data_IF_546979731780
#
_entry.id   IF_546979731780
#
_cell.length_a   1.000
_cell.length_b   1.000
_cell.length_c   1.000
_cell.angle_alpha   90.00
_cell.angle_beta   90.00
_cell.angle_gamma   90.00
#
_symmetry.space_group_name_H-M   'P 1'
#
loop_
_entity.id
_entity.type
_entity.pdbx_description
1 polymer ?
#
# COMPACT_ATOMS: atom_id res chain seq x y z
N UNK A 1 44.62 -2.92 -14.78
CA UNK A 1 46.28 -2.81 -14.58
C UNK A 1 46.39 -2.35 -12.79
N UNK A 2 47.14 -3.36 -12.29
CA UNK A 2 48.03 -3.47 -11.00
C UNK A 2 48.84 -2.51 -10.57
N UNK A 3 49.40 -1.48 -10.09
CA UNK A 3 50.57 -0.98 -9.27
C UNK A 3 49.95 -0.69 -7.90
N UNK A 4 51.08 -1.65 -7.08
CA UNK A 4 51.31 -1.30 -5.92
C UNK A 4 52.42 -0.45 -5.64
N UNK A 5 52.60 0.29 -4.34
CA UNK A 5 53.25 1.03 -3.81
C UNK A 5 53.35 1.20 -2.39
N UNK A 6 54.03 -0.12 -1.29
CA UNK A 6 54.40 0.37 -0.35
C UNK A 6 55.51 0.95 0.35
N UNK A 7 55.34 2.47 0.99
CA UNK A 7 56.33 2.85 1.68
C UNK A 7 55.49 2.93 3.40
N UNK A 8 56.39 2.42 3.99
CA UNK A 8 56.25 2.13 5.29
C UNK A 8 57.03 2.91 6.36
N UNK A 9 56.17 3.73 7.09
CA UNK A 9 57.27 4.24 8.28
C UNK A 9 56.00 4.27 9.03
N UNK A 10 56.60 4.32 10.43
CA UNK A 10 56.40 3.88 11.62
C UNK A 10 55.37 4.63 12.62
N UNK A 11 54.04 4.58 13.47
CA UNK A 11 53.64 5.03 14.85
C UNK A 11 52.12 4.87 14.73
N UNK A 12 51.79 3.80 15.77
CA UNK A 12 50.50 3.58 16.25
C UNK A 12 49.51 3.60 15.29
N UNK A 13 48.82 2.33 14.83
CA UNK A 13 47.55 2.27 14.39
C UNK A 13 47.28 0.97 14.48
N UNK A 14 46.03 0.56 15.02
CA UNK A 14 45.02 -0.65 14.58
C UNK A 14 45.12 -1.07 13.19
N UNK A 15 45.76 -1.85 12.86
CA UNK A 15 45.23 -2.56 11.35
C UNK A 15 43.57 -3.35 11.26
N UNK A 16 42.89 -2.61 10.99
CA UNK A 16 41.54 -2.76 10.69
C UNK A 16 41.65 -3.19 9.06
N UNK A 17 41.64 -4.21 8.61
CA UNK A 17 41.65 -4.46 7.56
C UNK A 17 39.89 -4.66 7.54
N UNK A 18 39.86 -3.33 6.50
CA UNK A 18 38.21 -3.37 6.21
C UNK A 18 38.29 -3.60 4.55
N UNK A 19 37.42 -4.89 4.66
CA UNK A 19 36.81 -5.09 3.10
C UNK A 19 35.36 -4.92 2.75
N UNK A 20 35.50 -3.68 2.14
CA UNK A 20 34.33 -2.99 1.84
C UNK A 20 33.90 -4.14 0.71
N UNK A 21 32.68 -4.97 1.17
CA UNK A 21 31.55 -5.60 0.20
C UNK A 21 30.67 -4.59 0.12
N UNK A 22 30.93 -3.68 -1.68
CA UNK A 22 29.60 -3.80 -1.84
C UNK A 22 28.62 -4.31 -1.82
N UNK A 23 27.33 -4.14 -1.08
CA UNK A 23 26.01 -4.97 -1.02
C UNK A 23 25.55 -4.08 -1.65
N UNK A 24 24.82 -4.54 -2.57
CA UNK A 24 23.37 -3.94 -3.35
C UNK A 24 22.04 -4.45 -2.47
N UNK A 25 20.97 -3.53 -2.93
CA UNK A 25 19.85 -3.41 -1.71
C UNK A 25 19.05 -4.92 -1.63
N UNK A 26 18.91 -5.74 -2.69
CA UNK A 26 18.87 -7.13 -2.08
C UNK A 26 19.33 -8.16 -1.37
N UNK A 27 20.33 -7.89 -0.98
CA UNK A 27 21.69 -8.54 0.18
C UNK A 27 21.09 -8.91 1.06
N UNK A 28 20.82 -9.99 1.29
CA UNK A 28 19.78 -10.50 2.80
C UNK A 28 21.16 -10.91 2.96
N UNK A 29 21.97 -10.82 4.57
CA UNK A 29 23.02 -11.79 4.96
C UNK A 29 22.94 -12.68 6.24
N UNK A 30 22.76 -13.49 6.00
CA UNK A 30 22.80 -14.57 7.19
C UNK A 30 24.12 -15.20 7.98
N UNK A 31 24.23 -14.58 9.07
CA UNK A 31 25.16 -14.92 9.76
C UNK A 31 25.36 -16.04 11.35
N UNK A 32 26.01 -17.43 11.00
CA UNK A 32 25.44 -18.33 11.89
C UNK A 32 25.68 -17.83 13.45
N UNK A 33 25.18 -18.16 14.48
CA UNK A 33 24.51 -18.41 16.01
C UNK A 33 25.70 -18.01 16.84
N UNK A 34 27.12 -18.63 16.43
CA UNK A 34 27.80 -18.78 17.84
C UNK A 34 29.00 -18.16 17.74
N UNK A 35 28.95 -16.36 17.39
CA UNK A 35 29.35 -15.77 17.74
C UNK A 35 29.41 -14.48 19.02
N UNK A 36 28.66 -14.98 19.64
CA UNK A 36 27.77 -14.01 20.60
C UNK A 36 28.64 -14.56 22.40
N UNK A 37 29.68 -14.25 22.72
CA UNK A 37 30.25 -14.56 23.78
C UNK A 37 31.49 -13.88 24.21
N UNK A 38 31.99 -12.69 23.59
CA UNK A 38 32.89 -11.84 24.26
C UNK A 38 32.55 -10.08 24.02
N UNK A 39 31.99 -9.89 24.48
CA UNK A 39 31.36 -8.13 24.90
C UNK A 39 30.22 -7.73 25.78
N UNK A 40 30.25 -8.33 27.07
CA UNK A 40 29.75 -8.20 27.60
C UNK A 40 29.98 -7.61 29.57
N UNK A 41 31.18 -7.48 29.35
CA UNK A 41 31.43 -6.27 30.25
C UNK A 41 31.70 -4.77 30.91
N UNK A 42 30.97 -3.96 30.03
CA UNK A 42 31.39 -2.77 29.61
C UNK A 42 30.11 -2.10 29.87
N UNK A 43 28.89 -2.56 29.57
CA UNK A 43 27.54 -2.33 29.59
C UNK A 43 26.93 -2.12 30.70
N UNK A 44 27.32 -2.54 31.67
CA UNK A 44 26.70 -2.38 32.78
C UNK A 44 26.74 -1.00 33.79
N UNK A 45 27.04 -0.16 33.08
CA UNK A 45 27.16 1.56 33.80
C UNK A 45 26.40 2.57 32.75
N UNK A 46 25.72 2.25 32.03
CA UNK A 46 24.84 2.77 31.08
C UNK A 46 23.37 2.29 31.24
N UNK A 47 23.19 1.84 31.88
CA UNK A 47 22.01 0.76 32.54
C UNK A 47 20.86 1.69 33.44
N UNK A 48 21.54 2.89 34.13
CA UNK A 48 20.78 3.21 35.18
C UNK A 48 20.32 5.05 35.05
N UNK A 49 20.97 5.42 34.00
CA UNK A 49 19.87 6.72 33.55
C UNK A 49 18.97 6.47 32.78
N UNK A 50 18.53 5.07 32.00
CA UNK A 50 17.51 5.44 31.13
C UNK A 50 15.89 5.14 32.23
N UNK A 51 15.54 5.04 33.52
CA UNK A 51 14.66 4.56 34.36
C UNK A 51 14.04 6.18 34.43
N UNK A 52 14.12 7.24 33.66
CA UNK A 52 13.34 8.72 33.58
C UNK A 52 13.09 8.62 32.16
N UNK A 53 12.03 7.81 32.04
CA UNK A 53 11.49 7.71 31.35
C UNK A 53 9.91 8.27 32.05
N UNK A 54 9.34 9.61 31.25
CA UNK A 54 8.32 10.26 31.92
C UNK A 54 7.48 8.77 31.37
N UNK A 55 6.55 8.54 32.43
CA UNK A 55 5.46 7.48 32.28
C UNK A 55 3.92 8.02 31.12
N UNK A 56 4.43 7.50 30.19
CA UNK A 56 3.32 7.94 29.09
C UNK A 56 2.08 8.12 29.74
N UNK A 57 1.72 8.89 29.93
CA UNK A 57 0.20 9.22 30.80
C UNK A 57 -0.88 8.34 30.13
N UNK A 58 -0.52 6.86 30.89
CA UNK A 58 -1.79 5.86 30.74
C UNK A 58 -3.43 6.50 31.23
N UNK A 59 -3.68 7.38 30.79
CA UNK A 59 -5.11 8.64 31.37
C UNK A 59 -6.18 8.14 30.26
N UNK A 60 -7.01 7.75 30.43
CA UNK A 60 -8.16 7.22 30.09
C UNK A 60 -8.36 8.06 28.68
N UNK A 61 -8.57 7.69 27.39
CA UNK A 61 -8.62 8.93 26.01
C UNK A 61 -9.90 10.09 26.83
N UNK A 62 -9.54 10.90 26.31
CA UNK A 62 -10.87 12.09 26.77
C UNK A 62 -11.53 12.11 25.24
N UNK A 63 -12.65 11.39 25.73
CA UNK A 63 -13.88 11.43 24.65
C UNK A 63 -14.38 12.88 24.11
N UNK A 64 -14.45 13.61 24.81
CA UNK A 64 -14.59 15.31 24.73
C UNK A 64 -13.96 15.35 23.88
N UNK A 65 -12.54 15.65 23.86
CA UNK A 65 -11.11 16.10 23.54
C UNK A 65 -11.45 15.19 21.82
N UNK A 66 -11.81 14.16 21.80
CA UNK A 66 -11.88 13.49 20.73
C UNK A 66 -13.00 13.91 19.94
N UNK A 67 -14.35 13.74 20.17
CA UNK A 67 -15.83 14.41 19.95
C UNK A 67 -14.79 15.56 19.29
N UNK A 68 -14.43 16.72 19.95
CA UNK A 68 -14.39 18.21 19.40
C UNK A 68 -13.39 17.88 18.37
N UNK A 69 -12.26 16.91 18.41
CA UNK A 69 -11.21 16.99 16.94
C UNK A 69 -12.36 16.92 15.73
N UNK A 70 -12.93 15.63 15.81
CA UNK A 70 -14.00 14.97 14.89
C UNK A 70 -15.00 16.30 14.42
N UNK A 71 -15.71 16.89 15.20
CA UNK A 71 -16.32 18.02 14.95
C UNK A 71 -15.84 19.41 14.26
N UNK A 72 -14.60 19.56 14.73
CA UNK A 72 -13.51 20.33 13.56
C UNK A 72 -13.29 20.17 12.11
N UNK A 73 -12.74 18.77 11.73
CA UNK A 73 -12.06 18.01 11.04
C UNK A 73 -13.47 17.55 10.27
N UNK A 74 -14.73 17.45 10.38
CA UNK A 74 -16.18 17.38 9.99
C UNK A 74 -17.16 18.49 9.43
N UNK A 75 -16.22 19.46 10.12
CA UNK A 75 -17.29 20.91 9.77
C UNK A 75 -16.74 21.16 8.37
N UNK A 76 -18.09 22.36 7.93
CA UNK A 76 -18.13 22.82 6.26
C UNK A 76 -16.71 23.89 6.12
N UNK A 77 -15.76 24.42 7.53
CA UNK A 77 -15.17 25.01 7.13
C UNK A 77 -13.71 24.61 7.34
N UNK A 78 -13.78 23.33 7.05
CA UNK A 78 -12.91 22.03 6.46
C UNK A 78 -13.37 21.22 5.06
N UNK A 79 -14.18 21.37 4.86
CA UNK A 79 -14.73 21.30 3.28
C UNK A 79 -14.37 20.06 3.14
N UNK A 80 -13.55 18.92 4.04
CA UNK A 80 -13.00 17.66 3.20
C UNK A 80 -11.60 17.64 3.46
N UNK A 81 -11.05 16.59 3.17
CA UNK A 81 -9.52 16.14 3.35
C UNK A 81 -8.99 15.27 2.11
N UNK A 82 -9.75 15.90 1.10
CA UNK A 82 -8.84 15.77 -0.05
C UNK A 82 -7.60 16.15 -0.40
N UNK A 83 -6.34 15.47 -0.87
CA UNK A 83 -5.62 15.81 -1.22
C UNK A 83 -5.70 16.98 -2.48
N UNK A 84 -4.79 17.93 -2.50
CA UNK A 84 -5.00 19.38 -3.37
C UNK A 84 -5.82 20.15 -3.39
N UNK A 85 -6.73 20.37 -2.41
CA UNK A 85 -7.49 20.98 -2.51
C UNK A 85 -7.14 22.53 -1.14
N UNK A 86 -7.62 23.64 -1.50
CA UNK A 86 -7.65 24.18 -0.50
C UNK A 86 -7.43 23.82 0.88
N UNK A 87 -8.34 22.80 0.99
CA UNK A 87 -8.66 22.74 3.19
C UNK A 87 -8.00 21.79 3.60
N UNK A 88 -7.14 20.85 2.44
CA UNK A 88 -5.50 20.31 3.06
C UNK A 88 -5.34 20.86 3.99
N UNK A 89 -4.49 22.85 3.49
CA UNK A 89 -3.81 23.38 3.99
C UNK A 89 -4.48 23.30 5.51
N UNK A 90 -5.83 23.84 5.71
CA UNK A 90 -6.28 24.05 6.99
C UNK A 90 -6.34 22.66 7.56
N UNK A 91 -6.61 21.93 7.24
CA UNK A 91 -6.05 20.48 7.83
C UNK A 91 -4.83 20.26 8.14
N UNK A 92 -3.66 20.46 7.46
CA UNK A 92 -2.68 20.33 8.04
C UNK A 92 -2.25 21.32 9.31
N UNK A 93 -2.42 22.13 8.90
CA UNK A 93 -2.24 23.50 9.72
C UNK A 93 -2.95 23.13 11.36
N UNK A 94 -4.00 22.68 10.93
CA UNK A 94 -4.84 22.38 12.37
C UNK A 94 -4.10 20.94 13.01
N UNK A 95 -3.40 20.17 12.65
CA UNK A 95 -2.84 19.21 13.02
C UNK A 95 -1.65 19.44 13.38
N UNK A 96 -0.76 20.22 12.65
CA UNK A 96 0.56 20.92 13.27
C UNK A 96 0.28 21.33 14.54
N UNK A 97 -0.90 22.34 14.95
CA UNK A 97 -0.65 23.23 16.20
C UNK A 97 -1.58 22.15 17.13
N UNK A 98 -2.10 21.34 16.80
CA UNK A 98 -2.60 19.78 18.07
C UNK A 98 -0.98 19.30 18.29
N UNK A 99 -0.26 19.34 17.40
CA UNK A 99 1.10 17.90 18.03
C UNK A 99 2.03 19.39 18.45
N UNK A 100 2.33 20.69 18.19
CA UNK A 100 2.82 21.34 18.99
C UNK A 100 2.33 21.41 20.79
N UNK A 101 1.02 22.04 20.49
CA UNK A 101 0.02 22.39 21.74
C UNK A 101 0.32 21.10 22.48
N UNK A 102 0.87 19.51 22.11
CA UNK A 102 0.69 18.24 23.02
C UNK A 102 2.44 18.28 23.25
N UNK A 103 3.26 19.04 22.92
CA UNK A 103 4.86 19.06 23.01
C UNK A 103 5.42 18.75 22.07
N UNK A 104 5.23 17.78 20.90
CA UNK A 104 5.68 17.25 20.04
C UNK A 104 6.90 18.29 19.55
N UNK A 105 7.76 17.28 18.42
CA UNK A 105 8.52 17.62 17.82
C UNK A 105 8.41 17.05 16.11
N UNK A 106 8.73 18.13 15.27
CA UNK A 106 8.53 18.23 14.13
C UNK A 106 9.40 16.40 13.75
N UNK A 107 9.21 15.79 12.83
CA UNK A 107 9.50 14.44 11.88
C UNK A 107 9.40 14.52 10.47
N UNK A 108 9.26 15.76 9.97
CA UNK A 108 9.06 15.96 8.35
C UNK A 108 10.58 15.92 7.82
N UNK A 109 10.40 16.04 6.39
CA UNK A 109 11.46 16.85 5.80
C UNK A 109 12.25 18.31 6.25
N UNK A 110 13.42 18.07 6.52
CA UNK A 110 14.36 19.16 6.92
C UNK A 110 14.21 19.70 8.26
N UNK A 111 13.58 18.47 9.02
CA UNK A 111 13.09 19.14 10.48
C UNK A 111 11.69 19.77 10.60
N UNK A 112 10.99 19.97 9.70
CA UNK A 112 9.75 20.47 9.56
C UNK A 112 8.11 19.43 9.89
N UNK A 113 7.39 19.88 10.04
CA UNK A 113 6.24 19.21 10.45
C UNK A 113 5.51 18.24 9.63
N UNK A 114 6.11 18.37 8.33
CA UNK A 114 5.16 17.69 6.72
C UNK A 114 6.63 16.99 6.05
N UNK A 115 6.40 16.19 5.25
CA UNK A 115 6.96 15.13 4.90
C UNK A 115 6.78 15.65 3.09
N UNK A 116 7.07 15.54 2.12
CA UNK A 116 6.46 16.43 0.75
C UNK A 116 6.38 14.71 -0.39
N UNK A 117 5.32 15.03 -0.55
CA UNK A 117 4.91 13.11 -1.26
C UNK A 117 4.14 13.61 -2.88
N UNK A 118 4.68 12.83 -3.65
CA UNK A 118 4.32 13.95 -5.04
C UNK A 118 3.25 12.86 -5.30
N UNK A 119 2.18 13.35 -5.91
CA UNK A 119 1.00 12.36 -6.08
C UNK A 119 0.58 12.38 -7.58
N UNK A 120 -0.09 11.71 -8.01
CA UNK A 120 -0.78 11.61 -9.51
C UNK A 120 -2.17 11.80 -8.78
N UNK A 121 -2.85 13.05 -9.24
CA UNK A 121 -4.19 12.62 -9.35
C UNK A 121 -5.14 12.75 -11.23
N UNK A 122 -5.72 11.51 -10.99
CA UNK A 122 -6.61 11.16 -12.27
C UNK A 122 -7.89 11.38 -12.34
N UNK A 123 -8.39 11.98 -13.45
CA UNK A 123 -9.45 12.02 -13.34
C UNK A 123 -10.19 11.65 -15.04
N UNK A 124 -11.28 10.99 -14.83
CA UNK A 124 -11.90 10.65 -16.43
C UNK A 124 -12.67 12.33 -16.47
N UNK A 125 -12.83 13.02 -17.40
CA UNK A 125 -13.53 13.84 -17.99
C UNK A 125 -14.40 14.18 -18.79
N UNK A 126 -14.79 12.30 -19.03
CA UNK A 126 -16.22 12.65 -20.10
C UNK A 126 -16.50 10.79 -19.51
N UNK A 127 -17.33 10.79 -19.55
CA UNK A 127 -18.05 9.40 -19.17
C UNK A 127 -17.63 8.20 -20.50
N UNK A 128 -16.89 7.59 -20.11
CA UNK A 128 -16.10 6.29 -20.52
C UNK A 128 -17.43 5.50 -21.70
N UNK A 129 -17.08 5.19 -22.73
CA UNK A 129 -17.99 4.01 -23.47
C UNK A 129 -17.34 2.41 -23.26
N UNK A 130 -18.31 2.05 -22.52
CA UNK A 130 -18.02 0.48 -22.06
C UNK A 130 -18.67 0.03 -22.75
N UNK A 131 -18.63 -1.30 -23.29
CA UNK A 131 -19.20 -2.65 -24.24
C UNK A 131 -18.52 -3.73 -23.85
N UNK A 132 -19.35 -4.70 -23.27
CA UNK A 132 -19.37 -5.84 -23.07
C UNK A 132 -20.14 -6.37 -24.53
N UNK A 133 -19.16 -7.69 -25.20
CA UNK A 133 -19.41 -8.05 -26.00
C UNK A 133 -19.63 -9.92 -26.22
N UNK A 134 -20.50 -10.47 -26.02
CA UNK A 134 -20.30 -11.92 -25.90
C UNK A 134 -21.37 -12.61 -27.40
N UNK A 135 -20.45 -12.82 -28.46
CA UNK A 135 -21.06 -13.14 -30.15
C UNK A 135 -21.43 -11.92 -30.40
N UNK A 136 -22.89 -12.11 -30.96
CA UNK A 136 -23.64 -11.06 -31.33
C UNK A 136 -23.99 -9.69 -30.63
N UNK A 137 -23.89 -10.08 -28.90
CA UNK A 137 -24.55 -9.73 -28.12
C UNK A 137 -23.87 -8.44 -27.98
N UNK A 138 -24.03 -7.05 -27.52
CA UNK A 138 -23.35 -6.07 -26.80
C UNK A 138 -23.99 -5.50 -25.94
N UNK A 139 -23.97 -5.38 -24.54
CA UNK A 139 -24.13 -4.76 -23.52
C UNK A 139 -23.20 -3.26 -23.48
N UNK A 140 -24.24 -1.83 -23.50
CA UNK A 140 -23.22 -0.95 -23.34
C UNK A 140 -23.41 -1.16 -21.46
N UNK A 141 -22.24 -0.41 -20.52
CA UNK A 141 -22.54 -0.11 -19.85
C UNK A 141 -22.49 1.40 -19.22
N UNK A 142 -22.62 1.87 -17.68
CA UNK A 142 -23.08 2.89 -17.68
C UNK A 142 -21.93 3.10 -16.67
N UNK A 143 -20.75 4.28 -16.51
CA UNK A 143 -20.06 4.69 -15.52
C UNK A 143 -20.66 4.39 -14.30
N UNK A 144 -20.40 4.84 -13.28
CA UNK A 144 -21.10 4.80 -11.63
C UNK A 144 -22.55 3.89 -11.08
N UNK A 145 -23.02 3.47 -12.49
CA UNK A 145 -24.64 2.90 -12.39
C UNK A 145 -23.78 1.23 -12.13
N UNK A 146 -23.91 0.64 -13.60
CA UNK A 146 -23.34 -0.48 -13.73
C UNK A 146 -22.17 -1.21 -13.32
N UNK A 147 -20.93 -0.26 -13.55
CA UNK A 147 -19.83 -0.64 -13.15
C UNK A 147 -18.89 0.76 -12.76
N UNK A 148 -17.63 0.88 -12.29
CA UNK A 148 -16.94 2.05 -11.76
C UNK A 148 -15.09 1.58 -12.37
N UNK A 149 -14.94 2.32 -12.85
CA UNK A 149 -13.60 2.54 -13.72
C UNK A 149 -12.68 3.93 -13.42
N UNK A 150 -11.71 3.79 -12.90
CA UNK A 150 -10.52 4.54 -12.39
C UNK A 150 -9.60 4.03 -13.11
N UNK A 151 -8.18 4.73 -13.22
CA UNK A 151 -6.96 4.49 -13.62
C UNK A 151 -6.05 5.66 -12.38
N UNK A 152 -4.62 4.59 -12.60
CA UNK A 152 -3.78 5.68 -11.86
C UNK A 152 -2.59 6.01 -12.57
N UNK A 153 -2.74 5.51 -13.87
CA UNK A 153 -1.70 5.84 -15.09
C UNK A 153 -1.51 7.16 -15.46
N UNK A 154 -0.66 8.14 -15.43
CA UNK A 154 -0.75 9.60 -16.12
C UNK A 154 -0.66 9.34 -17.45
N UNK A 155 -1.88 8.95 -17.87
CA UNK A 155 -2.25 9.47 -19.61
C UNK A 155 -3.27 9.81 -19.78
N UNK A 156 -3.32 10.98 -20.96
CA UNK A 156 -4.58 11.79 -21.76
C UNK A 156 -5.86 10.76 -22.07
N UNK A 157 -5.34 9.12 -22.10
CA UNK A 157 -6.32 7.72 -23.42
C UNK A 157 -6.10 7.04 -22.57
N UNK A 158 -6.53 5.75 -22.54
CA UNK A 158 -6.59 4.38 -22.08
C UNK A 158 -8.03 3.86 -23.59
N UNK A 159 -7.61 3.32 -24.56
CA UNK A 159 -8.64 2.07 -25.09
C UNK A 159 -7.70 0.50 -25.56
N UNK A 160 -8.69 0.04 -25.31
CA UNK A 160 -8.66 -1.81 -24.76
C UNK A 160 -9.69 -1.94 -25.92
N UNK A 161 -8.89 -2.73 -26.87
CA UNK A 161 -10.46 -2.85 -28.12
C UNK A 161 -10.30 -4.28 -28.34
N UNK A 162 -11.64 -4.78 -28.17
CA UNK A 162 -11.60 -6.12 -27.80
C UNK A 162 -10.84 -7.56 -27.00
N UNK A 163 -10.71 -7.26 -26.19
CA UNK A 163 -9.79 -7.56 -25.34
C UNK A 163 -10.64 -8.65 -24.85
N UNK A 164 -10.00 -9.72 -24.94
CA UNK A 164 -10.73 -11.28 -24.10
C UNK A 164 -10.58 -10.61 -22.53
N UNK A 165 -12.10 -11.13 -22.37
CA UNK A 165 -12.22 -11.61 -20.71
C UNK A 165 -12.00 -12.66 -19.83
N UNK A 166 -11.05 -12.53 -19.14
CA UNK A 166 -11.03 -14.18 -18.26
C UNK A 166 -11.92 -14.05 -16.79
N UNK A 167 -12.28 -14.77 -16.12
CA UNK A 167 -12.40 -14.79 -14.98
C UNK A 167 -11.64 -15.78 -13.88
N UNK A 168 -11.29 -15.06 -13.15
CA UNK A 168 -10.13 -15.96 -12.32
C UNK A 168 -10.73 -16.03 -10.61
N UNK A 169 -11.66 -16.10 -10.49
CA UNK A 169 -12.14 -16.68 -9.01
C UNK A 169 -12.14 -15.05 -7.83
N UNK A 170 -11.67 -15.62 -7.36
CA UNK A 170 -10.92 -14.63 -5.83
C UNK A 170 -9.56 -14.43 -6.37
N UNK A 171 -9.01 -14.65 -7.51
CA UNK A 171 -7.70 -14.29 -7.93
C UNK A 171 -6.59 -14.07 -7.15
N UNK A 172 -6.11 -15.02 -5.92
CA UNK A 172 -5.38 -15.45 -4.65
C UNK A 172 -4.31 -16.68 -5.43
N UNK A 173 -3.39 -15.91 -5.39
CA UNK A 173 -2.03 -16.74 -5.51
C UNK A 173 -1.16 -16.79 -4.26
N UNK A 174 -1.47 -17.71 -3.49
CA UNK A 174 -0.94 -18.04 -1.74
C UNK A 174 -0.25 -18.97 -1.76
N UNK A 175 1.12 -19.57 -2.36
CA UNK A 175 1.82 -20.54 -2.22
C UNK A 175 1.93 -20.83 -0.47
N UNK A 176 2.54 -19.94 0.12
CA UNK A 176 2.46 -20.10 1.81
C UNK A 176 1.60 -20.77 2.30
N UNK A 177 0.29 -20.88 1.88
CA UNK A 177 -1.10 -21.40 2.15
C UNK A 177 -1.66 -22.62 0.96
N UNK A 178 -0.92 -23.20 0.63
CA UNK A 178 -0.64 -23.88 -0.84
C UNK A 178 -2.27 -23.68 -1.86
N UNK A 179 -2.46 -22.68 -2.00
CA UNK A 179 -3.28 -22.28 -2.95
C UNK A 179 -2.88 -21.22 -3.85
N UNK A 180 -3.64 -21.77 -4.80
CA UNK A 180 -3.32 -20.53 -6.18
C UNK A 180 -4.40 -21.05 -7.32
N UNK A 181 -4.97 -19.61 -7.23
CA UNK A 181 -7.07 -19.44 -8.09
C UNK A 181 -6.00 -19.31 -9.70
N UNK A 182 -4.83 -19.09 -10.22
CA UNK A 182 -4.68 -18.78 -11.32
C UNK A 182 -4.10 -20.28 -12.00
N UNK A 183 -3.48 -20.99 -11.47
CA UNK A 183 -2.50 -22.04 -12.59
C UNK A 183 -2.48 -22.08 -13.46
N UNK A 184 -2.78 -22.43 -14.72
CA UNK A 184 -2.71 -21.69 -15.91
C UNK A 184 -3.15 -20.98 -16.59
N UNK A 185 -3.61 -20.09 -16.21
CA UNK A 185 -4.42 -18.80 -16.50
C UNK A 185 -3.48 -17.81 -17.11
N UNK A 186 -3.10 -17.52 -18.10
CA UNK A 186 -2.96 -16.46 -19.24
C UNK A 186 -3.58 -15.37 -19.27
N UNK A 187 -3.44 -13.89 -18.48
CA UNK A 187 -3.87 -12.84 -18.08
C UNK A 187 -3.22 -11.64 -19.41
N UNK A 188 -2.11 -12.51 -19.80
CA UNK A 188 -1.33 -11.98 -21.28
C UNK A 188 -2.31 -10.44 -22.10
N UNK A 189 -2.48 -9.62 -21.84
CA UNK A 189 -3.14 -8.71 -23.26
C UNK A 189 -5.00 -9.28 -22.75
N UNK A 190 -4.95 -9.45 -22.11
CA UNK A 190 -6.34 -9.90 -21.64
C UNK A 190 -7.20 -8.58 -20.41
N UNK A 191 -8.64 -8.46 -20.05
CA UNK A 191 -9.09 -7.93 -18.81
C UNK A 191 -9.47 -9.12 -17.75
N UNK A 192 -8.97 -8.93 -16.75
CA UNK A 192 -9.45 -9.96 -15.47
C UNK A 192 -10.13 -9.92 -14.94
N UNK A 193 -11.24 -10.68 -14.55
CA UNK A 193 -12.64 -9.98 -13.78
C UNK A 193 -12.01 -11.07 -12.31
N UNK A 194 -12.54 -10.45 -11.25
CA UNK A 194 -11.99 -10.88 -9.81
C UNK A 194 -13.50 -10.86 -9.17
N UNK A 195 -13.55 -12.00 -7.93
CA UNK A 195 -14.66 -11.67 -7.21
C UNK A 195 -14.26 -11.12 -5.77
N UNK A 196 -14.73 -9.93 -4.67
CA UNK A 196 -13.95 -9.48 -4.18
C UNK A 196 -14.16 -10.51 -2.79
N UNK A 197 -13.14 -9.78 -2.03
CA UNK A 197 -12.77 -10.46 -0.88
C UNK A 197 -11.81 -11.97 -1.03
N UNK A 198 -11.44 -12.77 -0.26
CA UNK A 198 -10.92 -13.99 0.14
C UNK A 198 -11.31 -15.45 -0.35
N UNK A 199 -10.58 -16.45 -0.79
CA UNK A 199 -11.32 -17.48 -1.45
C UNK A 199 -12.23 -18.08 -0.76
N UNK A 200 -11.73 -18.14 0.48
CA UNK A 200 -12.76 -19.12 1.95
C UNK A 200 -13.82 -18.00 2.25
N UNK A 201 -13.91 -16.76 1.46
CA UNK A 201 -15.62 -16.13 2.28
C UNK A 201 -16.20 -16.87 2.19
N UNK A 202 -16.97 -17.37 0.95
CA UNK A 202 -17.81 -18.15 0.77
C UNK A 202 -18.14 -19.95 0.58
N UNK A 203 -16.73 -20.16 1.21
CA UNK A 203 -16.29 -21.71 1.45
C UNK A 203 -17.61 -22.41 2.04
N UNK A 204 -17.58 -23.60 1.85
CA UNK A 204 -18.37 -24.56 2.81
C UNK A 204 -17.45 -25.50 3.04
N UNK A 205 -17.79 -25.73 4.14
CA UNK A 205 -16.59 -26.44 5.31
C UNK A 205 -15.82 -27.67 4.57
N UNK A 206 -16.65 -28.03 3.19
CA UNK A 206 -16.04 -29.23 2.59
C UNK A 206 -15.42 -28.75 1.27
N UNK A 207 -15.13 -27.68 1.55
CA UNK A 207 -14.23 -27.15 0.03
C UNK A 207 -13.00 -26.96 0.28
N UNK A 208 -12.18 -27.62 -0.91
CA UNK A 208 -10.77 -27.80 -0.56
C UNK A 208 -9.45 -26.23 -0.17
N UNK A 209 -10.49 -25.00 0.01
CA UNK A 209 -10.05 -23.90 0.17
C UNK A 209 -10.28 -23.28 2.14
N UNK A 210 -11.28 -24.10 2.51
CA UNK A 210 -12.25 -23.94 3.74
C UNK A 210 -10.77 -23.45 5.49
N UNK A 211 -10.98 -22.66 5.52
CA UNK A 211 -10.15 -22.34 6.40
C UNK A 211 -9.00 -21.53 6.79
N UNK A 212 -8.21 -22.03 5.28
CA UNK A 212 -6.79 -21.76 4.32
C UNK A 212 -6.38 -20.20 4.53
N UNK A 213 -8.23 -18.97 4.47
CA UNK A 213 -7.69 -17.34 4.24
C UNK A 213 -8.07 -17.22 5.81
N UNK A 214 -9.16 -18.12 6.76
CA UNK A 214 -9.08 -17.56 7.98
C UNK A 214 -10.71 -17.28 7.79
N UNK A 215 -11.72 -18.17 6.92
CA UNK A 215 -13.18 -17.89 6.64
C UNK A 215 -13.59 -16.38 6.16
N UNK A 216 -14.76 -15.95 7.16
CA UNK A 216 -15.22 -14.35 7.13
C UNK A 216 -14.07 -13.11 7.43
N UNK A 217 -12.64 -13.37 7.73
CA UNK A 217 -11.47 -12.19 8.54
C UNK A 217 -10.69 -12.69 6.54
N UNK A 218 -11.09 -10.88 6.55
CA UNK A 218 -10.37 -10.91 4.96
C UNK A 218 -9.15 -10.38 5.47
N UNK A 219 -8.12 -11.24 4.43
CA UNK A 219 -6.81 -11.11 4.90
C UNK A 219 -6.07 -10.03 3.17
N UNK A 220 -5.08 -10.51 3.16
CA UNK A 220 -4.39 -9.64 1.95
C UNK A 220 -5.02 -9.78 1.06
N UNK A 221 -4.66 -11.13 0.52
CA UNK A 221 -5.26 -11.64 -1.08
C UNK A 221 -7.16 -11.18 -1.24
N UNK A 222 -7.67 -10.94 -0.24
CA UNK A 222 -9.09 -10.08 -0.26
C UNK A 222 -9.21 -8.91 -0.78
N UNK A 223 -8.03 -8.19 -0.53
CA UNK A 223 -7.81 -6.75 -1.10
C UNK A 223 -7.92 -6.06 -2.29
N UNK A 224 -8.57 -5.70 -2.94
CA UNK A 224 -8.82 -5.09 -3.90
C UNK A 224 -7.66 -4.35 -4.62
N UNK A 225 -6.64 -3.61 -3.88
CA UNK A 225 -5.31 -3.07 -4.51
C UNK A 225 -4.40 -4.56 -4.67
N UNK A 226 -4.76 -5.87 -3.92
CA UNK A 226 -3.88 -7.22 -4.45
C UNK A 226 -4.34 -7.36 -5.25
N UNK A 227 -5.63 -7.61 -5.66
CA UNK A 227 -6.03 -7.71 -7.21
C UNK A 227 -5.71 -7.00 -8.26
N UNK A 228 -5.47 -5.86 -8.26
CA UNK A 228 -5.04 -4.97 -9.07
C UNK A 228 -3.69 -5.40 -9.39
N UNK A 229 -2.80 -5.07 -8.03
CA UNK A 229 -1.15 -5.50 -8.29
C UNK A 229 -0.97 -6.82 -9.20
N UNK A 230 -1.53 -7.80 -8.57
CA UNK A 230 -1.94 -9.01 -8.91
C UNK A 230 -1.64 -9.26 -10.62
N UNK A 231 -3.16 -8.75 -11.02
CA UNK A 231 -3.39 -8.40 -12.60
C UNK A 231 -2.13 -8.32 -13.38
N UNK A 232 -1.86 -6.87 -12.84
CA UNK A 232 -0.58 -5.98 -13.43
C UNK A 232 0.79 -6.62 -13.73
N UNK A 233 0.65 -7.83 -12.59
CA UNK A 233 2.31 -8.65 -12.47
C UNK A 233 1.75 -9.75 -13.37
N UNK A 234 0.68 -10.13 -13.87
CA UNK A 234 0.50 -11.21 -14.73
C UNK A 234 -0.10 -10.30 -16.54
N UNK A 235 0.38 -9.29 -16.76
CA UNK A 235 0.45 -8.87 -17.83
C UNK A 235 -1.09 -8.56 -18.16
N UNK A 236 -2.26 -8.09 -17.07
CA UNK A 236 -3.72 -8.33 -17.52
C UNK A 236 -3.68 -6.32 -17.81
N UNK A 237 -4.40 -6.13 -19.41
CA UNK A 237 -4.58 -5.00 -19.91
C UNK A 237 -5.30 -4.39 -18.44
N UNK A 238 -6.23 -4.73 -17.98
CA UNK A 238 -7.03 -4.62 -17.03
C UNK A 238 -7.32 -5.16 -16.02
N UNK A 239 -8.11 -4.98 -14.78
CA UNK A 239 -9.35 -5.64 -13.83
C UNK A 239 -10.08 -4.72 -13.72
N UNK A 240 -11.14 -6.23 -13.62
CA UNK A 240 -12.45 -5.48 -12.66
C UNK A 240 -12.42 -6.33 -11.38
N UNK A 241 -13.31 -5.82 -10.50
CA UNK A 241 -13.97 -6.77 -9.54
C UNK A 241 -15.42 -6.60 -8.87
N UNK A 242 -16.00 -7.68 -8.96
CA UNK A 242 -17.45 -7.96 -8.93
C UNK A 242 -18.02 -7.35 -7.56
N UNK A 243 -18.19 -6.78 -7.16
CA UNK A 243 -18.57 -6.05 -6.21
C UNK A 243 -20.34 -7.04 -5.83
N UNK A 244 -19.82 -6.99 -4.26
CA UNK A 244 -21.31 -7.72 -3.40
C UNK A 244 -21.18 -7.34 -2.18
N UNK A 245 -22.06 -6.48 -1.63
CA UNK A 245 -22.10 -5.99 -0.38
C UNK A 245 -21.53 -6.97 0.51
N UNK A 246 -21.69 -8.21 0.73
CA UNK A 246 -21.17 -9.20 1.71
C UNK A 246 -19.80 -9.24 1.63
N UNK A 247 -19.22 -9.47 0.35
CA UNK A 247 -17.40 -9.60 0.47
C UNK A 247 -16.84 -8.24 0.80
N UNK A 248 -17.43 -7.31 0.41
CA UNK A 248 -16.80 -5.63 0.11
C UNK A 248 -16.96 -4.82 1.15
N UNK A 249 -18.22 -5.21 2.11
CA UNK A 249 -18.37 -4.94 3.37
C UNK A 249 -18.96 -3.51 3.54
N UNK A 250 -19.69 -3.04 2.53
CA UNK A 250 -20.15 -1.32 2.28
C UNK A 250 -20.92 -1.80 0.45
N UNK A 251 -21.98 -1.06 1.04
CA UNK A 251 -22.95 -0.48 -0.55
C UNK A 251 -22.09 0.01 -1.59
N UNK A 252 -22.68 -0.27 -3.07
CA UNK A 252 -22.53 -0.28 -4.42
C UNK A 252 -22.17 1.86 -4.39
N UNK A 253 -22.74 2.07 -3.45
CA UNK A 253 -22.81 3.43 -3.36
C UNK A 253 -21.52 4.25 -2.74
N UNK A 254 -20.53 3.38 -2.10
CA UNK A 254 -19.50 3.06 -1.68
C UNK A 254 -18.11 3.35 -2.64
N UNK A 255 -18.68 2.55 -3.40
CA UNK A 255 -17.66 2.24 -4.57
C UNK A 255 -18.06 3.09 -5.82
N UNK A 256 -19.04 3.84 -6.03
CA UNK A 256 -19.31 4.60 -7.10
C UNK A 256 -19.24 6.47 -6.26
N UNK A 257 -18.63 6.60 -5.42
CA UNK A 257 -18.69 7.73 -4.78
C UNK A 257 -18.11 8.95 -5.61
N UNK A 258 -16.77 8.40 -6.44
CA UNK A 258 -16.05 9.11 -6.72
C UNK A 258 -15.44 8.87 -8.33
N UNK A 259 -16.52 8.36 -9.31
CA UNK A 259 -16.71 7.47 -10.44
C UNK A 259 -15.41 8.14 -10.98
N UNK A 260 -14.45 7.20 -11.51
CA UNK A 260 -13.17 7.38 -12.28
C UNK A 260 -12.53 8.75 -11.71
N UNK A 261 -12.38 8.84 -10.48
CA UNK A 261 -11.32 9.99 -9.59
C UNK A 261 -10.10 8.61 -9.31
N UNK A 262 -9.04 9.13 -9.53
CA UNK A 262 -8.19 8.65 -8.62
C UNK A 262 -6.71 9.21 -7.76
N UNK A 263 -6.15 8.69 -6.65
CA UNK A 263 -4.90 9.54 -6.07
C UNK A 263 -3.70 7.99 -6.12
N UNK A 264 -2.54 8.00 -6.56
CA UNK A 264 -1.58 7.30 -6.71
C UNK A 264 -0.52 8.37 -6.07
N UNK A 265 0.76 7.34 -5.40
CA UNK A 265 1.63 7.87 -5.26
C UNK A 265 2.23 8.10 -6.45
N UNK A 266 3.21 9.35 -6.36
CA UNK A 266 3.65 9.22 -8.21
C UNK A 266 5.49 8.65 -7.78
N UNK A 267 5.29 7.50 -8.22
CA UNK A 267 6.63 6.60 -8.48
C UNK A 267 7.62 7.45 -9.00
N UNK A 268 8.35 7.36 -8.06
CA UNK A 268 9.95 8.00 -9.00
C UNK A 268 9.62 7.36 -10.54
N UNK A 269 9.93 7.93 -11.33
CA UNK A 269 10.64 7.41 -12.73
C UNK A 269 11.35 6.86 -12.75
N UNK A 270 10.99 5.51 -12.66
CA UNK A 270 12.09 4.28 -12.74
C UNK A 270 13.23 4.99 -13.81
N UNK A 271 14.47 5.16 -13.39
CA UNK A 271 15.41 5.57 -14.28
C UNK A 271 15.43 3.86 -15.50
N UNK A 272 15.99 4.79 -16.55
CA UNK A 272 15.38 3.38 -17.50
C UNK A 272 16.38 2.13 -16.66
#
# INVERSE_FOLDING_TARGET
>A
MLEQTVKLNRRYQHISASTTINLGPDTMLIIKRNYFTRAVASFALAAISLLSAPALASGKPDTQALSDTVRVLASDAFGGRAPGTEYETKTITYLVDRFEALGLTPGGDDGNWTQKIGLNHTQLQQNPRIEFQQGAQNQALIQGQDLEISTVLATDAINIDAAPIVFVGYGANAPERDWDDFGDIDLTGKVAIFLVNDPDFEALSTDAVAGRFGGKRMTYYGRWTYKFEEATRRGALAALVVHETAGAGYGWQVAASSPGENYAIALAKHAP
#
